data_IF_439630782196
#
_entry.id   IF_439630782196
#
_cell.length_a   1.000
_cell.length_b   1.000
_cell.length_c   1.000
_cell.angle_alpha   90.00
_cell.angle_beta   90.00
_cell.angle_gamma   90.00
#
_symmetry.space_group_name_H-M   'P 1'
#
loop_
_entity.id
_entity.type
_entity.pdbx_description
1 polymer ?
#
# COMPACT_ATOMS: atom_id res chain seq x y z
N UNK A 1 44.54 40.45 43.00
CA UNK A 1 45.03 39.57 41.71
C UNK A 1 44.17 38.16 41.23
N UNK A 2 42.66 38.21 41.33
CA UNK A 2 41.91 37.00 41.60
C UNK A 2 40.45 36.90 41.12
N UNK A 3 40.54 37.86 39.98
CA UNK A 3 38.91 37.78 39.49
C UNK A 3 39.04 37.66 37.68
N UNK A 4 40.49 37.64 37.30
CA UNK A 4 40.35 37.01 35.48
C UNK A 4 40.75 35.25 35.60
N UNK A 5 40.96 34.97 36.80
CA UNK A 5 40.89 33.19 36.23
C UNK A 5 39.37 32.63 36.40
N UNK A 6 38.66 33.18 36.52
CA UNK A 6 37.05 32.77 36.78
C UNK A 6 36.31 32.84 35.57
N UNK A 7 36.77 33.78 35.16
CA UNK A 7 35.95 33.96 33.50
C UNK A 7 36.42 33.30 32.15
N UNK A 8 37.47 32.58 32.24
CA UNK A 8 37.97 31.69 31.14
C UNK A 8 37.45 30.61 31.30
N UNK A 9 37.08 29.80 32.70
CA UNK A 9 36.95 28.45 32.85
C UNK A 9 35.24 27.93 32.63
N UNK A 10 34.45 29.56 32.67
CA UNK A 10 32.61 29.19 32.77
C UNK A 10 32.59 29.32 30.44
N UNK A 11 33.49 29.37 29.63
CA UNK A 11 33.69 30.06 28.53
C UNK A 11 33.75 28.35 27.60
N UNK A 12 34.58 27.54 28.53
CA UNK A 12 34.70 26.41 28.01
C UNK A 12 33.33 25.46 28.64
N UNK A 13 32.91 25.28 28.67
CA UNK A 13 31.74 24.27 29.22
C UNK A 13 30.81 24.61 28.25
N UNK A 14 30.51 25.43 27.93
CA UNK A 14 29.45 25.68 26.72
C UNK A 14 29.22 25.24 25.30
N UNK A 15 30.35 24.95 25.06
CA UNK A 15 31.04 23.97 23.48
C UNK A 15 30.67 23.07 23.35
N UNK A 16 30.50 22.05 24.11
CA UNK A 16 30.54 20.89 24.36
C UNK A 16 29.08 19.63 23.65
N UNK A 17 27.98 20.69 23.15
CA UNK A 17 26.46 19.95 23.26
C UNK A 17 26.40 20.56 22.01
N UNK A 18 27.04 20.46 21.00
CA UNK A 18 26.70 20.56 19.09
C UNK A 18 26.42 18.75 18.98
N UNK A 19 25.25 18.56 19.60
CA UNK A 19 24.65 17.26 19.09
C UNK A 19 24.24 17.07 17.57
N UNK A 20 25.17 17.21 16.43
CA UNK A 20 24.91 17.31 15.05
C UNK A 20 23.49 15.94 15.01
N UNK A 21 22.71 16.82 15.02
CA UNK A 21 21.14 15.88 14.44
C UNK A 21 21.62 15.26 12.76
N UNK A 22 22.03 14.36 13.41
CA UNK A 22 22.14 13.54 12.12
C UNK A 22 20.68 13.42 11.27
N UNK A 23 20.20 13.75 10.16
CA UNK A 23 19.04 13.60 9.68
C UNK A 23 19.58 11.99 9.24
N UNK A 24 18.41 11.35 9.60
CA UNK A 24 18.42 9.78 9.45
C UNK A 24 17.49 9.68 8.22
N UNK A 25 17.86 9.21 7.02
CA UNK A 25 17.62 8.62 5.93
C UNK A 25 17.01 7.08 6.05
N UNK A 26 15.24 6.69 5.63
CA UNK A 26 14.81 5.59 5.65
C UNK A 26 15.27 4.78 4.12
N UNK A 27 15.27 3.86 4.76
CA UNK A 27 15.20 2.39 3.81
C UNK A 27 14.02 1.70 3.38
N UNK A 28 13.31 1.89 2.89
CA UNK A 28 11.85 0.89 2.63
C UNK A 28 11.59 0.33 1.76
N UNK A 29 11.19 -1.04 1.83
CA UNK A 29 10.93 -2.11 0.75
C UNK A 29 9.86 -1.72 -0.28
N UNK A 30 9.73 -1.63 -1.27
CA UNK A 30 8.61 -0.77 -1.97
C UNK A 30 8.24 -2.12 -3.34
N UNK A 31 7.56 -1.97 -4.29
CA UNK A 31 7.09 -2.94 -5.29
C UNK A 31 7.99 -1.82 -6.45
N UNK A 32 8.67 -3.13 -7.42
CA UNK A 32 9.36 -2.70 -8.58
C UNK A 32 8.59 -2.57 -9.27
N UNK A 33 8.67 -1.77 -10.37
CA UNK A 33 7.74 -1.74 -12.08
C UNK A 33 7.88 -3.02 -12.63
N UNK A 34 8.34 -3.76 -12.44
CA UNK A 34 8.05 -5.19 -13.47
C UNK A 34 7.64 -6.38 -12.40
N UNK A 35 7.64 -6.17 -11.05
CA UNK A 35 6.70 -6.90 -10.33
C UNK A 35 5.60 -6.30 -10.57
N UNK A 36 5.09 -4.78 -10.42
CA UNK A 36 3.88 -4.69 -10.68
C UNK A 36 3.12 -5.12 -11.78
N UNK A 37 3.71 -4.95 -13.23
CA UNK A 37 3.44 -5.56 -14.47
C UNK A 37 3.08 -6.94 -14.22
N UNK A 38 4.01 -7.68 -13.70
CA UNK A 38 4.02 -9.64 -13.68
C UNK A 38 2.78 -9.96 -13.17
N UNK A 39 2.16 -8.83 -11.72
CA UNK A 39 1.29 -8.98 -10.85
C UNK A 39 -0.35 -8.65 -12.16
N UNK A 40 -0.15 -7.56 -12.46
CA UNK A 40 -1.31 -6.76 -13.10
C UNK A 40 -1.82 -7.52 -14.59
N UNK A 41 -0.77 -8.26 -15.26
CA UNK A 41 -1.46 -8.88 -16.17
C UNK A 41 -1.52 -10.27 -15.85
N UNK A 42 -0.43 -11.36 -14.86
CA UNK A 42 -0.77 -12.53 -14.82
C UNK A 42 -2.74 -12.55 -14.14
N UNK A 43 -2.86 -11.08 -13.15
CA UNK A 43 -4.12 -11.07 -12.35
C UNK A 43 -5.37 -11.26 -13.72
N UNK A 44 -4.89 -10.08 -14.65
CA UNK A 44 -5.91 -10.03 -15.77
C UNK A 44 -6.35 -11.27 -16.49
N UNK A 45 -4.84 -12.03 -16.75
CA UNK A 45 -5.15 -13.04 -17.69
C UNK A 45 -5.78 -14.08 -16.88
N UNK A 46 -5.60 -14.38 -15.52
CA UNK A 46 -6.50 -15.68 -14.66
C UNK A 46 -8.00 -15.32 -14.01
N UNK A 47 -8.20 -13.74 -14.92
CA UNK A 47 -9.87 -13.39 -14.40
C UNK A 47 -10.35 -13.76 -15.72
N UNK A 48 -10.91 -12.86 -16.13
CA UNK A 48 -11.74 -12.39 -17.51
C UNK A 48 -11.53 -10.78 -18.22
N UNK A 49 -11.38 -11.15 -19.49
CA UNK A 49 -11.03 -9.50 -20.23
C UNK A 49 -12.65 -8.34 -19.83
N UNK A 50 -13.06 -8.77 -18.80
CA UNK A 50 -14.15 -7.61 -18.39
C UNK A 50 -13.29 -6.80 -16.85
N UNK A 51 -12.52 -7.44 -16.81
CA UNK A 51 -11.95 -6.54 -15.19
C UNK A 51 -10.75 -5.98 -15.95
N UNK A 52 -10.61 -4.87 -14.25
CA UNK A 52 -9.86 -3.66 -14.79
C UNK A 52 -8.35 -3.87 -13.40
N UNK A 53 -7.88 -4.04 -13.83
CA UNK A 53 -6.31 -3.97 -12.36
C UNK A 53 -5.66 -3.24 -12.09
N UNK A 54 -5.19 -2.91 -10.85
CA UNK A 54 -5.00 -2.00 -10.24
C UNK A 54 -3.95 -2.04 -9.20
N UNK A 55 -2.85 -1.77 -9.34
CA UNK A 55 -1.64 -2.00 -8.67
C UNK A 55 -1.02 -0.96 -8.07
N UNK A 56 -0.81 -0.88 -6.80
CA UNK A 56 -0.20 0.56 -6.16
C UNK A 56 0.60 0.36 -5.25
N UNK A 57 1.88 1.15 -5.23
CA UNK A 57 3.06 1.15 -4.34
C UNK A 57 2.46 1.25 -2.89
N UNK A 58 3.66 0.98 -2.46
CA UNK A 58 4.09 0.94 -0.96
C UNK A 58 3.19 2.68 0.02
N UNK A 59 3.62 3.62 -0.97
CA UNK A 59 2.67 4.87 -0.69
C UNK A 59 1.54 5.29 -1.16
N UNK A 60 0.80 4.09 -2.33
CA UNK A 60 -0.65 4.67 -2.64
C UNK A 60 -0.43 5.17 -3.77
N UNK A 61 0.65 5.19 -4.17
CA UNK A 61 0.49 5.75 -5.90
C UNK A 61 0.38 4.36 -7.05
N UNK A 62 -0.65 4.72 -7.66
CA UNK A 62 -0.81 4.11 -9.37
C UNK A 62 0.68 3.55 -9.42
N UNK A 63 1.17 2.12 -10.07
CA UNK A 63 2.41 1.86 -10.44
C UNK A 63 1.83 1.62 -11.99
N UNK A 64 0.53 0.43 -11.57
CA UNK A 64 -0.05 -0.32 -13.57
C UNK A 64 -1.28 0.01 -13.30
N UNK A 65 -2.07 0.10 -14.07
CA UNK A 65 -3.20 0.01 -14.43
C UNK A 65 -3.70 -0.63 -15.54
N UNK A 66 -4.27 -1.68 -15.88
CA UNK A 66 -4.54 -2.42 -16.71
C UNK A 66 -6.26 -2.31 -17.39
N UNK A 67 -6.95 -2.44 -18.22
CA UNK A 67 -8.35 -2.31 -18.38
C UNK A 67 -8.10 -3.22 -19.16
N UNK A 68 -9.24 -3.99 -19.14
CA UNK A 68 -9.22 -5.55 -20.03
C UNK A 68 -10.43 -4.97 -20.91
N UNK A 69 -10.72 -5.57 -22.07
CA UNK A 69 -11.26 -5.27 -23.31
C UNK A 69 -13.24 -5.45 -22.55
N UNK A 70 -13.69 -4.41 -22.90
CA UNK A 70 -15.81 -4.21 -22.35
C UNK A 70 -14.76 -4.31 -21.12
N UNK A 71 -14.50 -3.79 -20.14
CA UNK A 71 -14.11 -3.31 -18.71
C UNK A 71 -15.13 -2.02 -18.71
N UNK A 72 -15.76 -1.71 -17.58
CA UNK A 72 -17.13 -0.26 -17.44
C UNK A 72 -15.77 0.41 -17.19
N UNK A 73 -16.58 1.95 -17.38
CA UNK A 73 -15.49 3.02 -16.78
C UNK A 73 -15.32 3.15 -15.65
N UNK A 74 -16.31 2.91 -14.75
CA UNK A 74 -16.19 2.72 -13.66
C UNK A 74 -14.78 2.13 -12.71
N UNK A 75 -14.73 1.15 -13.43
CA UNK A 75 -14.12 -0.44 -12.78
C UNK A 75 -12.79 0.41 -12.60
N UNK A 76 -12.39 1.17 -12.78
CA UNK A 76 -10.73 1.95 -12.87
C UNK A 76 -10.63 2.81 -11.55
N UNK A 77 -11.76 3.27 -11.01
CA UNK A 77 -11.90 4.08 -9.78
C UNK A 77 -11.96 2.85 -8.78
N UNK A 78 -13.10 1.40 -8.60
CA UNK A 78 -13.66 0.69 -8.07
C UNK A 78 -11.77 -0.34 -7.66
N UNK A 79 -11.41 -0.79 -8.67
CA UNK A 79 -10.09 -1.39 -8.69
C UNK A 79 -9.12 -0.65 -7.88
N UNK A 80 -8.78 0.67 -8.27
CA UNK A 80 -7.85 1.88 -7.25
C UNK A 80 -8.53 1.54 -5.82
N UNK A 81 -9.39 2.01 -5.69
CA UNK A 81 -9.98 2.26 -3.92
C UNK A 81 -9.78 0.76 -3.61
N UNK A 82 -10.42 -0.20 -4.31
CA UNK A 82 -10.13 -1.58 -3.49
C UNK A 82 -8.70 -1.67 -3.33
N UNK A 83 -7.51 -1.84 -3.94
CA UNK A 83 -6.36 -1.69 -3.44
C UNK A 83 -5.73 -0.83 -2.48
N UNK A 84 -6.14 0.45 -2.85
CA UNK A 84 -6.14 1.23 -1.83
C UNK A 84 -6.58 0.99 0.16
N UNK A 85 -7.78 0.74 -0.15
CA UNK A 85 -8.06 0.06 0.79
C UNK A 85 -7.66 -1.32 1.44
N UNK A 86 -7.27 -2.24 0.73
CA UNK A 86 -6.16 -3.45 1.12
C UNK A 86 -4.70 -2.95 2.01
N UNK A 87 -3.99 -1.80 0.98
CA UNK A 87 -2.94 -1.43 1.44
C UNK A 87 -2.65 -0.60 2.86
N UNK A 88 -3.87 0.21 2.89
CA UNK A 88 -3.86 0.91 4.16
C UNK A 88 -3.88 0.21 5.07
N UNK A 89 -5.04 -0.57 5.20
CA UNK A 89 -5.67 -1.38 6.29
C UNK A 89 -5.02 -2.77 6.24
N UNK A 90 -3.83 -3.48 5.74
CA UNK A 90 -2.76 -4.49 5.35
C UNK A 90 -3.94 -6.24 5.63
N UNK A 91 -4.76 -6.06 5.05
CA UNK A 91 -5.70 -7.31 4.90
C UNK A 91 -6.65 -7.22 3.52
N UNK A 92 -7.14 -7.67 3.24
CA UNK A 92 -7.95 -7.84 2.44
C UNK A 92 -9.03 -6.60 2.45
N UNK A 93 -9.38 -6.00 1.11
CA UNK A 93 -10.66 -4.85 1.38
C UNK A 93 -11.95 -5.92 1.60
N UNK A 94 -12.00 -7.34 1.28
CA UNK A 94 -13.76 -7.92 1.92
C UNK A 94 -13.10 -8.26 3.43
N UNK A 95 -12.14 -8.34 3.97
CA UNK A 95 -11.94 -8.48 5.38
C UNK A 95 -12.40 -7.39 6.00
N UNK A 96 -11.71 -5.78 5.59
CA UNK A 96 -11.89 -5.32 5.98
C UNK A 96 -13.48 -4.26 6.13
N UNK A 97 -14.04 -4.44 4.63
CA UNK A 97 -15.37 -4.53 4.62
C UNK A 97 -16.34 -5.19 6.21
N UNK A 98 -16.57 -6.15 6.14
CA UNK A 98 -16.76 -7.28 6.75
C UNK A 98 -16.46 -6.72 8.49
N UNK A 99 -15.34 -6.18 8.67
CA UNK A 99 -14.81 -5.86 10.08
C UNK A 99 -15.64 -4.37 10.13
N UNK A 100 -15.67 -3.63 9.21
CA UNK A 100 -16.28 -2.39 8.78
C UNK A 100 -17.77 -2.45 9.41
N UNK A 101 -18.52 -2.94 8.92
CA UNK A 101 -20.10 -3.19 8.85
C UNK A 101 -20.92 -2.33 10.12
N UNK A 102 -20.26 -2.61 11.42
CA UNK A 102 -20.98 -2.85 12.12
C UNK A 102 -19.51 -1.74 13.46
N UNK A 103 -19.94 -1.14 14.75
CA UNK A 103 -19.08 -1.12 15.45
C UNK A 103 -18.62 0.16 15.76
N UNK A 104 -17.80 0.69 16.14
CA UNK A 104 -16.35 1.58 16.63
C UNK A 104 -15.75 1.64 15.51
N UNK A 105 -15.49 0.95 14.21
CA UNK A 105 -14.57 1.16 13.49
C UNK A 105 -15.43 1.30 12.11
N UNK A 106 -16.84 1.44 12.20
CA UNK A 106 -17.26 2.04 11.02
C UNK A 106 -17.31 2.97 10.28
N UNK A 107 -16.73 4.34 10.82
CA UNK A 107 -16.30 5.43 10.39
C UNK A 107 -15.48 5.21 9.70
N UNK A 108 -14.85 4.35 9.93
CA UNK A 108 -13.50 4.25 8.80
C UNK A 108 -13.92 4.37 7.37
N UNK A 109 -15.28 3.75 7.02
CA UNK A 109 -16.13 3.81 5.77
C UNK A 109 -16.01 5.05 4.80
N UNK A 110 -15.79 6.38 6.00
CA UNK A 110 -15.89 7.94 5.82
C UNK A 110 -14.53 8.02 5.24
N UNK A 111 -13.36 7.69 5.40
CA UNK A 111 -11.95 7.71 5.14
C UNK A 111 -12.66 7.91 3.02
N UNK A 112 -11.84 9.06 2.78
CA UNK A 112 -11.45 9.18 1.68
C UNK A 112 -10.37 8.08 0.87
N UNK A 113 -10.86 7.70 -0.70
CA UNK A 113 -10.43 6.63 -1.34
C UNK A 113 -10.37 5.32 -0.87
N UNK A 114 -10.65 4.97 0.57
CA UNK A 114 -10.89 3.59 1.01
C UNK A 114 -12.51 3.29 0.26
N UNK A 115 -12.94 1.68 0.01
CA UNK A 115 -14.40 1.14 -0.49
C UNK A 115 -14.25 0.31 0.17
N UNK A 116 -15.73 -0.09 0.97
CA UNK A 116 -16.63 -1.79 1.67
C UNK A 116 -16.82 -2.63 0.25
N UNK A 117 -15.70 -2.57 -0.58
CA UNK A 117 -16.05 -3.76 -1.37
C UNK A 117 -14.77 -4.86 -1.66
N UNK A 118 -14.96 -6.18 -1.31
CA UNK A 118 -13.23 -7.33 -2.10
C UNK A 118 -13.35 -6.87 -3.41
N UNK A 119 -11.79 -7.94 -3.80
CA UNK A 119 -11.48 -7.55 -4.73
C UNK A 119 -9.70 -7.17 -4.48
N UNK A 120 -9.73 -6.19 -3.04
CA UNK A 120 -8.32 -5.91 -2.89
C UNK A 120 -7.76 -6.29 -2.09
N UNK A 121 -6.22 -6.82 -2.41
CA UNK A 121 -5.49 -7.84 -1.65
C UNK A 121 -4.23 -6.98 -1.52
N UNK A 122 -3.65 -7.08 -0.52
CA UNK A 122 -2.17 -6.23 0.08
C UNK A 122 -0.78 -7.21 -0.51
N UNK A 123 -0.22 -6.68 -1.08
CA UNK A 123 1.32 -7.44 -1.22
C UNK A 123 1.91 -7.16 0.02
N UNK A 124 2.41 -8.48 0.65
CA UNK A 124 3.30 -8.34 2.36
C UNK A 124 4.47 -8.80 2.13
N UNK A 125 5.88 -8.48 2.62
CA UNK A 125 6.51 -9.25 2.98
C UNK A 125 6.79 -9.07 4.61
N UNK A 126 6.42 -10.36 4.96
CA UNK A 126 6.86 -10.33 6.32
C UNK A 126 5.05 -9.39 7.00
N UNK A 127 5.48 -8.45 7.86
CA UNK A 127 3.98 -7.61 8.39
C UNK A 127 4.57 -6.22 7.44
N UNK A 128 5.34 -6.00 6.39
CA UNK A 128 5.76 -5.09 5.35
C UNK A 128 4.14 -4.72 4.02
N UNK A 129 3.42 -4.35 4.12
CA UNK A 129 2.77 -3.93 2.85
C UNK A 129 3.55 -3.26 2.08
N UNK A 130 4.04 -3.25 0.90
CA UNK A 130 5.14 -3.31 0.11
C UNK A 130 4.20 -2.52 -1.02
N UNK A 131 3.04 -2.85 -1.08
CA UNK A 131 1.99 -2.22 -2.25
C UNK A 131 0.52 -3.27 -1.90
N UNK A 132 -0.13 -3.09 -3.19
CA UNK A 132 -1.23 -3.72 -3.35
C UNK A 132 -1.83 -4.11 -4.62
N UNK A 133 -2.63 -4.99 -5.03
CA UNK A 133 -3.11 -5.12 -5.91
C UNK A 133 -4.94 -5.26 -5.93
N UNK A 134 -5.73 -4.14 -6.55
CA UNK A 134 -7.06 -4.35 -7.13
C UNK A 134 -7.71 -5.02 -8.03
N UNK A 135 -9.21 -5.80 -7.98
CA UNK A 135 -9.57 -6.04 -9.75
C UNK A 135 -11.11 -5.57 -9.27
N UNK A 136 -11.59 -5.26 -10.30
CA UNK A 136 -12.97 -4.91 -10.60
C UNK A 136 -13.57 -4.97 -12.02
N UNK A 137 -14.87 -5.97 -11.86
CA UNK A 137 -15.85 -6.12 -13.13
C UNK A 137 -15.75 -7.80 -13.34
N UNK A 138 -15.17 -8.45 -12.66
CA UNK A 138 -15.64 -10.08 -12.50
C UNK A 138 -16.85 -10.21 -12.46
N UNK A 139 -17.27 -11.17 -13.28
CA UNK A 139 -18.82 -11.49 -13.95
C UNK A 139 -19.20 -12.61 -12.32
N UNK A 140 -18.36 -12.94 -11.68
CA UNK A 140 -18.25 -13.91 -10.23
C UNK A 140 -18.30 -13.01 -9.20
N UNK A 141 -17.83 -11.89 -9.17
CA UNK A 141 -18.45 -10.68 -7.85
C UNK A 141 -16.85 -10.62 -7.55
N UNK A 142 -16.90 -10.33 -6.17
CA UNK A 142 -16.00 -9.68 -5.26
C UNK A 142 -15.14 -10.90 -5.11
N UNK A 143 -15.61 -12.23 -4.75
CA UNK A 143 -14.73 -13.03 -4.91
C UNK A 143 -13.53 -13.65 -5.86
N UNK A 144 -14.59 -13.70 -7.26
CA UNK A 144 -13.30 -13.76 -7.85
C UNK A 144 -12.52 -13.08 -8.53
N UNK A 145 -12.45 -11.99 -8.15
CA UNK A 145 -12.02 -10.41 -8.11
C UNK A 145 -10.98 -10.43 -7.23
N UNK A 146 -10.84 -11.18 -5.64
CA UNK A 146 -9.89 -11.53 -5.21
C UNK A 146 -8.76 -12.65 -5.20
N UNK A 147 -9.59 -13.96 -5.57
CA UNK A 147 -8.55 -15.13 -6.33
C UNK A 147 -7.90 -14.53 -7.44
N UNK A 148 -8.60 -13.77 -8.48
CA UNK A 148 -7.42 -13.25 -9.18
C UNK A 148 -6.39 -12.60 -9.14
N UNK A 149 -6.90 -10.98 -7.82
CA UNK A 149 -5.42 -10.65 -7.29
C UNK A 149 -4.74 -11.53 -6.84
N UNK A 150 -4.84 -12.48 -5.49
CA UNK A 150 -4.23 -13.50 -5.43
C UNK A 150 -3.19 -14.25 -6.24
N UNK A 151 -4.02 -14.35 -7.18
CA UNK A 151 -3.03 -15.69 -8.56
C UNK A 151 -1.55 -14.58 -9.10
N UNK A 152 -2.18 -13.33 -9.24
CA UNK A 152 -0.86 -12.30 -9.92
C UNK A 152 0.41 -11.88 -8.46
N UNK A 153 -0.45 -12.32 -7.08
CA UNK A 153 0.59 -12.29 -6.36
C UNK A 153 1.58 -13.26 -6.17
N UNK A 154 0.95 -14.70 -6.33
CA UNK A 154 1.26 -16.00 -6.25
C UNK A 154 2.14 -15.87 -7.26
N UNK A 155 2.26 -15.50 -8.48
CA UNK A 155 3.69 -15.17 -9.63
C UNK A 155 4.76 -14.51 -9.26
N UNK A 156 4.33 -13.89 -8.13
CA UNK A 156 5.69 -13.10 -7.59
C UNK A 156 6.16 -13.63 -6.21
N UNK A 157 5.93 -14.64 -6.02
CA UNK A 157 5.71 -14.66 -4.52
C UNK A 157 7.23 -15.16 -3.77
N UNK A 158 7.93 -15.84 -4.97
CA UNK A 158 9.85 -16.10 -4.71
C UNK A 158 10.37 -15.06 -4.28
N UNK A 159 10.02 -13.85 -4.79
CA UNK A 159 10.97 -12.55 -4.91
C UNK A 159 9.92 -11.84 -3.70
N UNK A 160 9.25 -12.13 -2.55
CA UNK A 160 8.49 -11.73 -1.68
C UNK A 160 8.91 -12.07 -0.30
N UNK A 161 10.46 -11.70 -0.47
CA UNK A 161 11.85 -12.04 1.13
C UNK A 161 12.16 -10.59 1.99
#
# INVERSE_FOLDING_TARGET
>A
MSVRLSLVAVLAVLGAFSSSARAQVLSEKNISIKMALTIAETALNECTPRVSVAVLDRAGRMRVFLQGDNASPHNLELARRKAYTALTFRRTSAEWAKRTAEGDVAGQRSLTDVIPLGGGVPIMIGEDAIGSVGLSGAPGGQAQEEACAKAGIAKVQDQLK
#
